data_IF_328485987528
#
_entry.id   IF_328485987528
#
_cell.length_a   1.000
_cell.length_b   1.000
_cell.length_c   1.000
_cell.angle_alpha   90.00
_cell.angle_beta   90.00
_cell.angle_gamma   90.00
#
_symmetry.space_group_name_H-M   'P 1'
#
loop_
_entity.id
_entity.type
_entity.pdbx_description
1 polymer ?
#
# COMPACT_ATOMS: atom_id res chain seq x y z
N UNK A 1 -3.62 12.75 -4.54
CA UNK A 1 -2.93 12.94 -3.56
C UNK A 1 -3.59 13.12 -1.89
N UNK A 2 -3.33 12.27 -1.11
CA UNK A 2 -4.04 12.49 0.61
C UNK A 2 -3.27 12.18 1.68
N UNK A 3 -3.46 12.18 2.35
CA UNK A 3 -3.00 11.17 3.70
C UNK A 3 -4.26 10.71 4.54
N UNK A 4 -3.78 9.35 4.80
CA UNK A 4 -4.61 8.40 6.24
C UNK A 4 -3.54 8.42 7.42
N UNK A 5 -4.29 8.63 8.45
CA UNK A 5 -3.43 7.93 9.82
C UNK A 5 -4.75 7.60 10.47
N UNK A 6 -3.87 7.19 11.54
CA UNK A 6 -4.48 6.04 12.56
C UNK A 6 -3.84 5.84 13.62
N UNK A 7 -4.26 5.54 15.34
CA UNK A 7 -3.34 5.66 16.21
C UNK A 7 -4.13 4.59 17.37
N UNK A 8 -3.65 3.67 17.30
CA UNK A 8 -4.05 2.28 17.99
C UNK A 8 -3.57 2.08 19.30
N UNK A 9 -3.77 1.81 20.53
CA UNK A 9 -3.32 1.27 22.11
C UNK A 9 -4.27 0.37 22.13
N UNK A 10 -3.62 -0.26 23.43
CA UNK A 10 -4.18 -1.42 24.61
C UNK A 10 -4.60 -0.60 25.88
N UNK A 11 -5.57 -0.54 26.25
CA UNK A 11 -6.32 -0.11 27.89
C UNK A 11 -5.75 -1.10 28.46
N UNK A 12 -5.80 -2.02 28.67
CA UNK A 12 -5.96 -3.30 29.59
C UNK A 12 -4.91 -4.22 29.59
N UNK A 13 -4.10 -4.09 30.29
CA UNK A 13 -2.78 -4.79 30.79
C UNK A 13 -2.64 -6.60 30.95
N UNK A 14 -4.25 -6.63 31.57
CA UNK A 14 -3.86 -8.23 31.73
C UNK A 14 -4.28 -9.22 31.26
N UNK A 15 -4.39 -8.70 29.59
CA UNK A 15 -4.95 -9.75 28.81
C UNK A 15 -3.88 -9.83 27.87
N UNK A 16 -2.66 -10.22 27.59
CA UNK A 16 -1.69 -9.68 26.38
C UNK A 16 -1.03 -8.69 26.23
N UNK A 17 -0.19 -9.01 25.56
CA UNK A 17 1.11 -7.90 25.03
C UNK A 17 0.31 -6.52 24.86
N UNK A 18 0.99 -5.31 25.37
CA UNK A 18 0.67 -4.05 24.92
C UNK A 18 0.86 -3.57 24.04
N UNK A 19 0.40 -2.42 23.39
CA UNK A 19 0.68 -2.42 21.85
C UNK A 19 -0.17 -0.72 21.94
N UNK A 20 0.56 -0.18 21.55
CA UNK A 20 0.61 1.38 20.89
C UNK A 20 1.44 1.88 19.72
N UNK A 21 0.47 1.94 18.40
CA UNK A 21 1.07 1.83 17.40
C UNK A 21 0.43 3.05 16.50
N UNK A 22 1.33 3.95 16.03
CA UNK A 22 0.80 5.10 14.77
C UNK A 22 1.01 4.50 13.29
N UNK A 23 0.00 4.28 12.74
CA UNK A 23 0.21 4.31 11.63
C UNK A 23 -0.20 5.79 10.26
N UNK A 24 0.29 5.88 9.19
CA UNK A 24 0.44 6.99 8.35
C UNK A 24 0.79 6.91 7.02
N UNK A 25 -0.10 7.06 6.54
CA UNK A 25 -0.26 6.43 4.63
C UNK A 25 -0.26 7.79 3.73
N UNK A 26 0.98 8.74 3.78
CA UNK A 26 0.66 9.52 2.13
C UNK A 26 0.67 9.03 0.97
N UNK A 27 0.08 9.55 0.14
CA UNK A 27 -0.42 8.97 -1.23
C UNK A 27 -0.10 9.91 -2.45
N UNK A 28 0.03 9.78 -3.49
CA UNK A 28 0.54 10.54 -4.85
C UNK A 28 -0.41 9.85 -5.59
N UNK A 29 -1.05 10.17 -6.63
CA UNK A 29 -2.13 9.47 -8.18
C UNK A 29 -1.85 10.61 -9.16
N UNK A 30 -1.18 9.93 -10.18
CA UNK A 30 -1.53 11.06 -11.09
C UNK A 30 -1.63 10.09 -12.29
N UNK A 31 -3.02 10.31 -13.10
CA UNK A 31 -3.26 9.41 -14.32
C UNK A 31 -3.10 10.68 -15.46
N UNK A 32 -2.65 10.17 -16.35
CA UNK A 32 -1.91 10.16 -17.55
C UNK A 32 -3.82 10.52 -18.71
N UNK A 33 -3.94 11.57 -19.60
CA UNK A 33 -5.15 11.61 -20.63
C UNK A 33 -5.32 9.90 -21.34
N UNK A 34 -4.27 9.54 -21.62
CA UNK A 34 -4.12 8.02 -21.85
C UNK A 34 -4.89 7.10 -21.42
N UNK A 35 -4.95 7.58 -19.49
CA UNK A 35 -5.30 6.43 -18.85
C UNK A 35 -4.20 5.32 -18.44
N UNK A 36 -2.86 5.99 -18.46
CA UNK A 36 -1.96 5.24 -17.16
C UNK A 36 -1.98 6.37 -15.85
N UNK A 37 -2.60 5.09 -14.75
CA UNK A 37 -2.04 5.69 -13.35
C UNK A 37 -0.55 5.42 -12.17
N UNK A 38 -0.21 6.04 -12.12
CA UNK A 38 0.67 5.90 -11.43
C UNK A 38 0.37 6.40 -9.85
N UNK A 39 1.02 5.45 -9.03
CA UNK A 39 0.39 6.05 -7.90
C UNK A 39 2.11 5.19 -6.85
N UNK A 40 2.37 6.19 -5.99
CA UNK A 40 3.11 5.78 -4.94
C UNK A 40 2.71 6.31 -3.87
N UNK A 41 2.48 5.34 -2.34
CA UNK A 41 2.24 5.21 -1.23
C UNK A 41 3.49 4.56 -0.59
N UNK A 42 3.31 5.60 0.93
CA UNK A 42 4.05 4.87 1.83
C UNK A 42 3.45 4.92 3.28
N UNK A 43 3.75 3.42 3.71
CA UNK A 43 2.41 2.61 4.29
C UNK A 43 3.27 2.72 5.92
N UNK A 44 3.91 3.97 6.63
CA UNK A 44 4.15 3.76 7.83
C UNK A 44 3.99 3.39 8.99
N UNK A 45 4.58 2.74 9.57
CA UNK A 45 4.10 2.20 10.60
C UNK A 45 5.06 2.13 12.09
N UNK A 46 4.95 3.10 13.08
CA UNK A 46 5.51 2.93 14.12
C UNK A 46 5.16 2.63 15.65
N UNK A 47 6.15 1.13 16.03
CA UNK A 47 5.19 1.00 17.53
C UNK A 47 5.94 1.67 19.00
N UNK A 48 5.48 2.52 19.60
CA UNK A 48 5.79 3.15 20.93
C UNK A 48 6.56 1.86 22.01
N UNK A 49 6.04 0.71 22.02
CA UNK A 49 6.39 0.22 23.44
C UNK A 49 7.81 -0.68 22.87
N UNK A 50 7.92 -0.97 21.47
CA UNK A 50 8.71 -2.20 21.03
C UNK A 50 10.16 -0.73 20.33
N UNK A 51 9.49 0.31 20.11
CA UNK A 51 11.00 1.32 19.27
C UNK A 51 10.67 0.80 17.93
N UNK A 52 9.71 0.20 17.48
CA UNK A 52 9.99 -0.99 15.82
C UNK A 52 9.32 0.37 14.59
N UNK A 53 9.79 0.55 14.26
CA UNK A 53 9.34 1.29 12.66
C UNK A 53 9.14 -0.27 11.22
N UNK A 54 8.56 0.20 10.61
CA UNK A 54 8.02 -0.34 9.24
C UNK A 54 7.60 1.00 8.61
N UNK A 55 8.46 0.57 7.63
CA UNK A 55 8.27 1.93 6.28
C UNK A 55 8.43 1.18 4.78
N UNK A 56 7.20 0.94 4.18
CA UNK A 56 7.51 0.25 2.95
C UNK A 56 7.09 1.79 1.96
N UNK A 57 7.62 1.79 1.12
CA UNK A 57 7.26 2.94 0.06
C UNK A 57 6.69 1.86 -1.27
N UNK A 58 5.95 2.15 -1.91
CA UNK A 58 5.09 1.32 -3.19
C UNK A 58 5.16 2.09 -4.32
N UNK A 59 5.64 2.20 -5.30
CA UNK A 59 5.33 2.44 -6.50
C UNK A 59 4.41 1.79 -7.87
N UNK A 60 3.31 1.90 -8.18
CA UNK A 60 2.61 1.45 -8.81
C UNK A 60 2.15 2.31 -9.96
N UNK A 61 2.20 1.63 -11.16
CA UNK A 61 1.71 1.69 -12.52
C UNK A 61 0.94 1.10 -13.29
N UNK A 62 -0.14 1.71 -13.77
CA UNK A 62 -1.37 1.01 -14.21
C UNK A 62 -2.44 1.56 -15.32
N UNK A 63 -2.44 1.08 -16.57
CA UNK A 63 -2.85 0.65 -17.67
C UNK A 63 -4.58 0.46 -17.87
N UNK A 64 -5.11 1.42 -18.26
CA UNK A 64 -6.68 0.99 -18.95
C UNK A 64 -6.48 0.84 -20.39
N UNK A 65 -7.03 0.01 -20.88
CA UNK A 65 -7.49 -0.11 -21.82
C UNK A 65 -8.30 -1.37 -22.58
N UNK A 66 -9.20 -1.17 -23.88
CA UNK A 66 -10.34 -1.91 -24.09
C UNK A 66 -9.71 -2.94 -25.59
N UNK A 67 -10.19 -4.33 -25.33
CA UNK A 67 -10.04 -5.38 -26.55
C UNK A 67 -11.48 -5.56 -26.17
N UNK A 68 -11.87 -5.70 -27.60
CA UNK A 68 -12.96 -6.24 -28.57
C UNK A 68 -14.50 -5.10 -27.84
N UNK A 69 -14.09 -3.95 -26.81
CA UNK A 69 -14.87 -3.38 -25.75
C UNK A 69 -14.98 -4.03 -24.44
N UNK A 70 -14.06 -5.01 -24.26
CA UNK A 70 -14.09 -5.20 -22.70
C UNK A 70 -12.77 -4.79 -22.32
N UNK A 71 -13.01 -4.21 -21.16
CA UNK A 71 -12.58 -3.19 -20.43
C UNK A 71 -11.42 -3.71 -19.64
N UNK A 72 -10.23 -4.01 -19.73
CA UNK A 72 -9.00 -4.08 -18.68
C UNK A 72 -8.12 -3.18 -18.43
N UNK A 73 -7.13 -3.80 -17.20
CA UNK A 73 -6.44 -2.86 -16.57
C UNK A 73 -5.02 -3.68 -16.66
N UNK A 74 -3.96 -3.54 -17.09
CA UNK A 74 -2.58 -3.90 -16.50
C UNK A 74 -1.95 -3.00 -15.79
N UNK A 75 -1.55 -3.66 -14.80
CA UNK A 75 -0.69 -3.01 -13.98
C UNK A 75 1.10 -3.83 -13.39
N UNK A 76 1.35 -3.18 -12.37
CA UNK A 76 2.21 -3.82 -11.70
C UNK A 76 2.96 -3.01 -10.52
N UNK A 77 3.99 -3.03 -9.99
CA UNK A 77 4.44 -1.82 -9.10
C UNK A 77 5.92 -2.82 -8.43
N UNK A 78 6.43 -1.80 -8.14
CA UNK A 78 7.47 -2.47 -6.69
C UNK A 78 7.62 -1.89 -5.46
N UNK A 79 7.20 -2.77 -4.44
CA UNK A 79 7.13 -2.56 -2.82
C UNK A 79 8.61 -2.60 -2.53
N UNK A 80 8.93 -1.62 -1.82
CA UNK A 80 10.66 -1.27 -0.83
C UNK A 80 10.03 -1.05 0.54
N UNK A 81 11.05 -1.96 1.29
CA UNK A 81 10.82 -1.52 2.79
C UNK A 81 11.75 -0.65 3.41
N UNK A 82 12.31 0.15 3.51
CA UNK A 82 13.31 1.28 3.49
C UNK A 82 13.80 1.26 5.23
N UNK A 83 12.60 0.91 5.66
CA UNK A 83 12.63 0.21 7.39
C UNK A 83 11.70 -1.31 7.54
N UNK A 84 12.20 -1.89 8.20
CA UNK A 84 11.70 -3.12 8.60
C UNK A 84 11.50 -2.93 10.01
N UNK A 85 10.60 -3.63 10.38
CA UNK A 85 10.47 -4.62 11.79
C UNK A 85 10.70 -5.69 11.80
N UNK A 86 10.81 -6.28 13.08
CA UNK A 86 11.46 -7.59 13.34
C UNK A 86 11.15 -8.82 12.09
N UNK A 87 9.73 -8.39 12.24
CA UNK A 87 8.81 -9.57 11.58
C UNK A 87 8.43 -9.66 9.89
N UNK A 88 9.16 -7.65 9.56
CA UNK A 88 8.30 -7.34 8.28
C UNK A 88 9.48 -8.19 7.23
N UNK A 89 9.02 -7.98 6.09
CA UNK A 89 9.81 -8.50 4.83
C UNK A 89 10.47 -7.37 4.91
N UNK A 90 11.94 -8.16 4.06
CA UNK A 90 13.14 -6.79 3.43
C UNK A 90 13.19 -6.65 2.19
N UNK A 91 13.77 -5.87 2.04
CA UNK A 91 13.74 -5.49 0.38
C UNK A 91 13.12 -5.05 -0.42
N UNK A 92 12.82 -5.43 -1.41
CA UNK A 92 11.60 -4.89 -2.82
C UNK A 92 11.29 -6.42 -2.92
N UNK A 93 9.93 -6.38 -3.15
CA UNK A 93 8.79 -7.07 -3.63
C UNK A 93 8.51 -6.52 -4.71
N UNK A 94 7.99 -7.50 -6.57
CA UNK A 94 7.45 -7.31 -7.49
C UNK A 94 6.48 -7.52 -7.70
N UNK A 95 5.37 -6.65 -8.28
CA UNK A 95 3.54 -7.31 -8.34
C UNK A 95 3.66 -7.16 -9.82
N UNK A 96 3.30 -8.12 -10.58
CA UNK A 96 2.06 -7.80 -11.94
C UNK A 96 0.97 -8.21 -11.64
N UNK A 97 -0.25 -7.54 -12.64
CA UNK A 97 -1.61 -8.06 -12.59
C UNK A 97 -2.29 -7.60 -13.83
N UNK A 98 -3.25 -8.52 -13.62
CA UNK A 98 -3.83 -8.30 -15.25
C UNK A 98 -5.85 -8.40 -14.89
N UNK A 99 -6.55 -7.46 -14.58
CA UNK A 99 -7.90 -7.64 -14.67
C UNK A 99 -8.77 -7.23 -15.67
N UNK A 100 -9.59 -8.59 -15.92
CA UNK A 100 -10.59 -8.02 -17.05
C UNK A 100 -11.91 -7.85 -16.03
N UNK A 101 -12.43 -6.37 -16.85
CA UNK A 101 -13.57 -6.17 -16.08
C UNK A 101 -14.80 -6.59 -16.92
N UNK A 102 -15.53 -7.91 -16.85
CA UNK A 102 -16.96 -8.58 -17.20
C UNK A 102 -17.93 -7.96 -17.17
N UNK A 103 -18.70 -7.63 -18.04
CA UNK A 103 -19.88 -6.92 -18.09
C UNK A 103 -20.89 -7.06 -17.48
N UNK A 104 -21.85 -6.43 -16.72
CA UNK A 104 -23.07 -7.04 -15.80
C UNK A 104 -23.86 -7.23 -16.33
N UNK A 105 -24.20 -8.63 -16.36
CA UNK A 105 -25.94 -9.04 -17.11
C UNK A 105 -26.60 -8.82 -16.05
#
# INVERSE_FOLDING_TARGET
>A
MGFLASHTYSVEESIGDTYSTTFVQPFIDYTTEWGTTFELTSETAYEWNSDQWSVPVTLTASQYFELENIPMLLGGGVKYWAESAEYDPEGATLNLNLYILLPRT
#
